data_IF_435019662963
#
_entry.id   IF_435019662963
#
_cell.length_a   1.000
_cell.length_b   1.000
_cell.length_c   1.000
_cell.angle_alpha   90.00
_cell.angle_beta   90.00
_cell.angle_gamma   90.00
#
_symmetry.space_group_name_H-M   'P 1'
#
loop_
_entity.id
_entity.type
_entity.pdbx_description
1 polymer ?
#
# COMPACT_ATOMS: atom_id res chain seq x y z
N UNK A 1 -34.94 -7.63 15.81
CA UNK A 1 -33.21 -7.33 15.73
C UNK A 1 -33.56 -5.93 15.27
N UNK A 2 -32.99 -4.69 15.20
CA UNK A 2 -33.93 -3.59 14.83
C UNK A 2 -32.90 -4.10 13.52
N UNK A 3 -33.57 -3.20 12.74
CA UNK A 3 -33.64 -3.41 11.21
C UNK A 3 -32.09 -2.77 10.68
N UNK A 4 -31.66 -3.34 10.22
CA UNK A 4 -29.71 -2.68 9.80
C UNK A 4 -29.98 -1.48 8.75
N UNK A 5 -29.07 -0.21 8.63
CA UNK A 5 -29.19 1.05 8.24
C UNK A 5 -29.58 0.42 6.91
N UNK A 6 -29.70 1.54 5.97
CA UNK A 6 -29.72 1.90 4.41
C UNK A 6 -28.52 2.36 4.40
N UNK A 7 -27.44 2.15 3.55
CA UNK A 7 -25.98 2.74 2.96
C UNK A 7 -26.20 3.33 1.81
N UNK A 8 -26.13 4.02 1.21
CA UNK A 8 -25.17 4.63 -0.22
C UNK A 8 -23.80 4.50 -0.21
N UNK A 9 -23.54 4.31 -1.55
CA UNK A 9 -22.20 3.52 -2.24
C UNK A 9 -22.08 4.33 -3.66
N UNK A 10 -20.32 4.79 -3.91
CA UNK A 10 -20.01 4.76 -4.53
C UNK A 10 -18.84 4.38 -5.09
N UNK A 11 -18.47 3.96 -6.32
CA UNK A 11 -17.38 3.35 -6.67
C UNK A 11 -17.03 2.23 -6.50
N UNK A 12 -18.08 1.29 -7.23
CA UNK A 12 -17.88 -0.33 -7.32
C UNK A 12 -16.64 -0.77 -7.83
N UNK A 13 -15.78 -0.21 -7.82
CA UNK A 13 -14.32 -0.64 -8.74
C UNK A 13 -14.46 -2.31 -8.12
N UNK A 14 -12.90 -2.94 -7.95
CA UNK A 14 -12.66 -4.23 -7.40
C UNK A 14 -12.57 -3.98 -5.72
N UNK A 15 -12.45 -3.21 -5.32
CA UNK A 15 -12.75 -3.08 -4.12
C UNK A 15 -13.99 -2.68 -3.74
N UNK A 16 -14.38 -1.72 -4.11
CA UNK A 16 -16.35 -1.60 -3.80
C UNK A 16 -16.86 -1.72 -4.05
N UNK A 17 -16.98 -3.00 -5.00
CA UNK A 17 -17.96 -4.01 -5.48
C UNK A 17 -17.74 -4.70 -4.08
N UNK A 18 -16.39 -5.74 -3.62
CA UNK A 18 -16.26 -6.47 -2.93
C UNK A 18 -16.91 -6.04 -1.43
N UNK A 19 -16.71 -4.70 -1.10
CA UNK A 19 -17.12 -4.01 0.14
C UNK A 19 -18.68 -4.15 0.23
N UNK A 20 -19.02 -3.53 -1.12
CA UNK A 20 -20.63 -3.53 -1.15
C UNK A 20 -21.40 -4.84 -1.39
N UNK A 21 -20.99 -5.68 -2.06
CA UNK A 21 -21.41 -7.24 -1.82
C UNK A 21 -21.35 -7.71 -0.36
N UNK A 22 -20.62 -7.52 0.14
CA UNK A 22 -19.95 -8.24 1.82
C UNK A 22 -21.41 -7.08 2.50
N UNK A 23 -21.54 -6.09 2.37
CA UNK A 23 -22.41 -5.25 3.30
C UNK A 23 -24.09 -5.86 2.88
N UNK A 24 -24.48 -6.32 1.62
CA UNK A 24 -25.75 -6.94 0.94
C UNK A 24 -25.84 -8.55 1.69
N UNK A 25 -24.54 -9.29 1.99
CA UNK A 25 -25.03 -10.73 2.31
C UNK A 25 -25.28 -10.48 3.75
N UNK A 26 -24.32 -9.07 4.28
CA UNK A 26 -24.52 -9.26 5.96
C UNK A 26 -25.79 -8.17 6.24
N UNK A 27 -27.05 -8.57 5.37
CA UNK A 27 -28.06 -7.75 5.53
C UNK A 27 -28.22 -6.25 5.30
N UNK A 28 -27.28 -5.54 4.79
CA UNK A 28 -28.00 -3.77 4.79
C UNK A 28 -28.44 -3.67 3.38
N UNK A 29 -29.28 -2.68 3.07
CA UNK A 29 -29.67 -2.54 2.19
C UNK A 29 -28.60 -1.47 1.53
N UNK A 30 -28.33 -1.73 0.56
CA UNK A 30 -27.08 -1.07 -0.53
C UNK A 30 -27.79 -0.22 -1.60
N UNK A 31 -27.74 0.75 -2.15
CA UNK A 31 -27.85 2.01 -2.73
C UNK A 31 -26.48 1.68 -3.58
N UNK A 32 -26.59 1.68 -5.08
CA UNK A 32 -25.06 1.93 -5.25
C UNK A 32 -25.07 2.66 -6.41
N UNK A 33 -24.10 3.04 -6.78
CA UNK A 33 -23.42 4.06 -8.13
C UNK A 33 -22.20 3.69 -8.52
N UNK A 34 -21.96 3.63 -10.04
CA UNK A 34 -20.85 3.50 -10.62
C UNK A 34 -20.80 4.57 -11.97
N UNK A 35 -19.66 4.68 -12.30
CA UNK A 35 -19.77 5.53 -13.66
C UNK A 35 -20.01 4.44 -15.13
N UNK A 36 -19.59 3.26 -14.71
CA UNK A 36 -19.15 1.67 -15.59
C UNK A 36 -21.00 1.28 -15.27
N UNK A 37 -21.80 0.74 -16.60
CA UNK A 37 -23.06 0.69 -16.28
C UNK A 37 -22.53 -0.87 -16.22
N UNK A 38 -21.88 -1.81 -16.91
CA UNK A 38 -21.74 -3.35 -17.00
C UNK A 38 -21.82 -3.72 -15.24
N UNK A 39 -20.90 -2.59 -14.70
CA UNK A 39 -20.82 -2.92 -12.92
C UNK A 39 -21.61 -2.84 -12.11
N UNK A 40 -22.80 -1.77 -12.27
CA UNK A 40 -24.24 -1.36 -12.16
C UNK A 40 -24.89 -3.41 -12.03
N UNK A 41 -24.92 -3.50 -13.49
CA UNK A 41 -25.63 -4.67 -13.63
C UNK A 41 -25.08 -5.45 -12.84
N UNK A 42 -23.91 -6.02 -12.39
CA UNK A 42 -23.25 -7.25 -11.97
C UNK A 42 -23.69 -6.92 -9.97
N UNK A 43 -23.66 -5.53 -9.69
CA UNK A 43 -24.07 -5.10 -8.92
C UNK A 43 -25.37 -5.35 -8.45
N UNK A 44 -26.47 -5.24 -9.06
CA UNK A 44 -28.04 -5.17 -9.27
C UNK A 44 -27.53 -6.82 -9.03
N UNK A 45 -27.32 -7.72 -10.18
CA UNK A 45 -27.30 -9.26 -9.58
C UNK A 45 -26.98 -9.97 -8.51
N UNK A 46 -25.72 -9.18 -7.38
CA UNK A 46 -25.46 -9.29 -6.62
C UNK A 46 -26.66 -8.71 -5.18
N UNK A 47 -27.72 -8.77 -5.77
CA UNK A 47 -28.74 -8.41 -4.77
C UNK A 47 -28.87 -6.58 -4.27
N UNK A 48 -28.01 -5.94 -5.06
CA UNK A 48 -27.85 -4.43 -4.34
C UNK A 48 -28.79 -3.38 -5.18
N UNK A 49 -29.00 -2.33 -5.06
CA UNK A 49 -30.21 -1.68 -5.62
C UNK A 49 -29.24 -0.67 -6.55
N UNK A 50 -29.27 -0.89 -7.87
CA UNK A 50 -27.83 0.41 -8.46
C UNK A 50 -28.79 1.44 -8.82
N UNK A 51 -27.86 2.59 -8.46
CA UNK A 51 -28.77 4.05 -8.81
C UNK A 51 -28.42 4.46 -9.92
N UNK A 52 -29.49 5.84 -10.45
CA UNK A 52 -28.73 6.34 -11.92
C UNK A 52 -28.01 7.45 -12.13
N UNK A 53 -27.35 8.06 -10.30
CA UNK A 53 -26.44 9.08 -10.50
C UNK A 53 -26.18 8.91 -8.78
N UNK A 54 -25.55 9.62 -8.37
CA UNK A 54 -24.34 10.52 -7.23
C UNK A 54 -25.79 10.44 -6.32
N UNK A 55 -26.94 11.64 -6.90
CA UNK A 55 -27.47 12.21 -5.90
C UNK A 55 -28.56 11.03 -5.53
N UNK A 56 -29.08 10.50 -6.41
CA UNK A 56 -30.09 9.19 -6.01
C UNK A 56 -29.40 8.15 -4.78
N UNK A 57 -28.17 7.61 -5.38
CA UNK A 57 -27.18 7.16 -4.16
C UNK A 57 -27.34 7.08 -3.12
N UNK A 58 -27.05 8.65 -2.57
CA UNK A 58 -27.32 9.69 -1.29
C UNK A 58 -28.57 9.37 -0.40
N UNK A 59 -29.25 9.78 -1.45
CA UNK A 59 -30.64 10.24 -0.82
C UNK A 59 -31.26 9.16 0.40
N UNK A 60 -31.76 9.73 1.55
CA UNK A 60 -32.39 9.05 2.33
C UNK A 60 -31.43 8.16 3.25
N UNK A 61 -30.02 8.05 2.90
CA UNK A 61 -28.92 7.41 3.20
C UNK A 61 -28.44 8.16 4.24
N UNK A 62 -28.41 7.57 5.67
CA UNK A 62 -28.05 7.77 6.91
C UNK A 62 -26.16 7.64 7.24
N UNK A 63 -25.93 6.66 6.00
CA UNK A 63 -24.52 6.47 6.04
C UNK A 63 -24.48 6.27 4.58
N UNK A 64 -23.14 7.01 3.92
CA UNK A 64 -22.74 6.46 2.43
C UNK A 64 -20.98 6.34 2.50
N UNK A 65 -20.90 5.82 1.66
CA UNK A 65 -19.44 5.39 1.50
C UNK A 65 -18.88 5.57 0.03
N UNK A 66 -17.80 6.30 -0.37
CA UNK A 66 -16.78 6.59 -1.17
C UNK A 66 -15.84 5.80 -1.27
N UNK A 67 -15.24 4.58 -2.20
CA UNK A 67 -14.48 4.01 -3.09
C UNK A 67 -14.13 4.17 -4.14
N UNK A 68 -13.27 5.38 -4.62
CA UNK A 68 -13.05 5.76 -5.95
C UNK A 68 -11.43 5.67 -5.52
N UNK A 69 -11.22 5.48 -6.76
CA UNK A 69 -9.49 5.01 -7.03
C UNK A 69 -8.24 6.71 -6.80
N UNK A 70 -9.05 7.78 -7.09
CA UNK A 70 -8.04 9.61 -6.67
C UNK A 70 -8.89 10.06 -5.62
N UNK A 71 -8.59 11.12 -5.36
CA UNK A 71 -8.81 12.16 -4.73
C UNK A 71 -9.71 12.72 -5.80
N UNK A 72 -9.11 13.40 -6.94
CA UNK A 72 -10.04 14.10 -7.77
C UNK A 72 -11.23 13.50 -8.32
N UNK A 73 -11.24 11.92 -8.41
CA UNK A 73 -12.78 10.73 -8.81
C UNK A 73 -13.73 11.39 -7.10
N UNK A 74 -12.92 11.36 -5.78
CA UNK A 74 -13.65 11.38 -5.02
C UNK A 74 -14.52 12.91 -4.75
N UNK A 75 -13.28 13.74 -5.16
CA UNK A 75 -13.79 15.56 -5.02
C UNK A 75 -15.04 15.43 -6.46
N UNK A 76 -14.91 14.94 -7.36
CA UNK A 76 -15.93 15.52 -8.12
C UNK A 76 -17.41 14.40 -7.97
N UNK A 77 -17.13 13.39 -6.99
CA UNK A 77 -17.93 12.80 -6.45
C UNK A 77 -18.47 13.18 -5.14
N UNK A 78 -18.25 13.83 -4.61
CA UNK A 78 -18.74 14.40 -3.11
C UNK A 78 -19.13 15.85 -3.53
N UNK A 79 -18.63 16.80 -4.28
CA UNK A 79 -18.45 18.12 -4.20
C UNK A 79 -18.71 18.62 -5.92
N UNK A 80 -18.97 17.95 -7.07
CA UNK A 80 -19.53 17.86 -7.91
C UNK A 80 -21.09 18.47 -8.45
N UNK A 81 -21.27 18.82 -9.83
CA UNK A 81 -22.45 19.28 -9.53
C UNK A 81 -23.68 18.48 -9.19
N UNK A 82 -23.33 17.08 -9.44
CA UNK A 82 -24.14 16.20 -9.23
C UNK A 82 -23.61 15.38 -7.27
N UNK A 83 -23.12 16.10 -6.99
CA UNK A 83 -21.80 15.36 -5.97
C UNK A 83 -23.51 15.21 -5.17
N UNK A 84 -22.76 14.07 -4.24
CA UNK A 84 -23.48 13.40 -3.16
C UNK A 84 -24.22 14.46 -2.07
N UNK A 85 -22.86 15.19 -1.55
CA UNK A 85 -22.94 16.25 -0.74
C UNK A 85 -24.39 17.03 -0.65
N UNK A 86 -24.77 17.29 -1.30
CA UNK A 86 -26.20 17.90 -1.63
C UNK A 86 -27.87 17.28 -1.40
N UNK A 87 -26.98 15.83 -1.78
CA UNK A 87 -28.29 14.41 -1.54
C UNK A 87 -28.39 13.96 -0.26
N UNK A 88 -27.27 14.07 0.58
CA UNK A 88 -26.92 13.44 2.02
C UNK A 88 -28.33 13.89 3.02
N UNK A 89 -29.11 13.01 3.50
CA UNK A 89 -29.63 13.48 4.51
C UNK A 89 -28.77 14.00 5.86
N UNK A 90 -29.48 15.13 7.20
CA UNK A 90 -29.01 15.82 7.99
C UNK A 90 -28.64 15.07 8.85
N UNK A 91 -26.95 15.27 9.50
CA UNK A 91 -26.05 14.12 9.95
C UNK A 91 -26.19 13.18 9.37
N UNK A 92 -25.86 12.84 8.32
CA UNK A 92 -25.43 11.74 7.46
C UNK A 92 -23.78 10.95 7.76
N UNK A 93 -23.33 10.19 7.83
CA UNK A 93 -22.15 9.53 8.12
C UNK A 93 -21.05 9.11 6.37
N UNK A 94 -20.29 10.21 6.60
CA UNK A 94 -19.89 9.93 5.19
C UNK A 94 -18.49 9.20 5.71
N UNK A 95 -18.20 8.25 4.75
CA UNK A 95 -16.91 7.34 5.05
C UNK A 95 -16.15 7.50 3.25
N UNK A 96 -14.92 8.05 3.51
CA UNK A 96 -14.06 7.95 2.58
C UNK A 96 -13.00 6.75 2.63
N UNK A 97 -13.19 5.94 1.59
CA UNK A 97 -12.44 4.68 2.06
C UNK A 97 -11.33 4.65 1.16
N UNK A 98 -11.14 5.40 0.16
CA UNK A 98 -10.11 6.15 -0.97
C UNK A 98 -8.57 6.16 -0.44
N UNK A 99 -7.54 5.52 -0.87
CA UNK A 99 -6.18 6.02 -0.51
C UNK A 99 -6.03 7.32 -1.20
N UNK A 100 -6.07 8.39 -0.57
CA UNK A 100 -5.98 9.52 -0.46
C UNK A 100 -4.88 10.54 -0.05
N UNK A 101 -4.15 11.66 -0.39
CA UNK A 101 -3.38 12.32 0.34
C UNK A 101 -4.14 12.97 1.39
N UNK A 102 -3.54 13.65 2.61
CA UNK A 102 -4.24 13.54 4.02
C UNK A 102 -4.29 15.36 3.66
N UNK A 103 -3.38 15.67 3.40
CA UNK A 103 -4.28 17.47 2.95
C UNK A 103 -5.52 17.34 1.95
N UNK A 104 -6.18 16.51 1.21
CA UNK A 104 -7.18 16.47 0.39
C UNK A 104 -8.02 15.84 2.02
N UNK A 105 -7.91 14.61 2.45
CA UNK A 105 -9.01 14.27 3.07
C UNK A 105 -9.58 15.45 4.48
N UNK A 106 -8.43 16.59 4.59
CA UNK A 106 -8.43 17.39 5.81
C UNK A 106 -9.31 18.61 5.00
N UNK A 107 -8.93 18.61 3.36
CA UNK A 107 -9.69 19.73 2.67
C UNK A 107 -11.62 19.49 2.92
N UNK A 108 -11.55 17.78 2.26
CA UNK A 108 -13.14 17.63 2.15
C UNK A 108 -13.66 17.90 4.04
N UNK A 109 -13.19 17.68 5.16
CA UNK A 109 -14.06 18.37 6.02
C UNK A 109 -13.95 20.15 6.50
N UNK A 110 -13.34 20.91 5.50
CA UNK A 110 -13.41 22.03 5.16
C UNK A 110 -14.64 22.86 4.32
N UNK A 111 -14.20 21.84 3.36
CA UNK A 111 -15.14 22.04 2.34
C UNK A 111 -16.82 21.69 3.00
N UNK A 112 -16.98 20.70 3.28
CA UNK A 112 -18.49 20.26 4.22
C UNK A 112 -18.77 21.42 5.04
N UNK A 113 -17.89 22.35 5.93
CA UNK A 113 -18.68 23.14 6.72
C UNK A 113 -18.82 24.27 5.44
N UNK A 114 -17.53 24.73 4.69
CA UNK A 114 -18.14 26.13 3.76
C UNK A 114 -19.48 25.96 2.93
N UNK A 115 -20.15 24.58 3.08
CA UNK A 115 -21.35 24.64 1.73
C UNK A 115 -22.23 24.55 2.90
N UNK A 116 -22.32 24.74 4.12
CA UNK A 116 -23.40 24.65 5.10
C UNK A 116 -23.79 23.13 5.96
N UNK A 117 -22.65 22.34 5.74
CA UNK A 117 -22.75 20.88 5.84
C UNK A 117 -22.03 20.24 6.64
N UNK A 118 -21.99 21.35 7.58
CA UNK A 118 -20.83 21.06 8.83
C UNK A 118 -21.19 19.87 9.67
N UNK A 119 -22.97 19.38 9.52
CA UNK A 119 -23.65 18.38 10.24
C UNK A 119 -23.07 16.73 9.56
N UNK A 120 -22.78 16.84 8.39
CA UNK A 120 -21.91 15.52 7.88
C UNK A 120 -21.41 15.16 8.89
N UNK A 121 -21.27 13.89 9.38
CA UNK A 121 -20.33 13.22 10.19
C UNK A 121 -19.05 12.76 9.49
N UNK A 122 -18.23 13.20 9.11
CA UNK A 122 -16.87 12.34 8.51
C UNK A 122 -15.85 11.77 8.80
N UNK A 123 -15.41 10.38 8.03
CA UNK A 123 -14.41 9.60 8.75
C UNK A 123 -13.52 9.60 7.12
N UNK A 124 -12.59 9.79 7.40
CA UNK A 124 -11.15 9.44 6.74
C UNK A 124 -10.91 8.05 6.82
N UNK A 125 -11.03 7.28 5.81
CA UNK A 125 -11.18 5.43 6.18
C UNK A 125 -10.63 4.70 5.11
N UNK A 126 -9.42 5.35 4.47
CA UNK A 126 -8.99 4.24 3.62
C UNK A 126 -8.37 2.71 4.27
N UNK A 127 -8.66 1.78 3.23
CA UNK A 127 -8.80 0.51 3.56
C UNK A 127 -7.34 -0.37 2.76
N UNK A 128 -7.42 -1.67 3.29
CA UNK A 128 -6.50 -2.42 2.66
C UNK A 128 -6.21 -3.88 2.41
N UNK A 129 -6.40 -4.76 2.54
CA UNK A 129 -6.72 -6.54 2.30
C UNK A 129 -6.78 -6.68 0.47
N UNK A 130 -7.06 -5.69 -0.13
CA UNK A 130 -7.25 -6.35 -1.34
C UNK A 130 -8.85 -6.79 -1.82
N UNK A 131 -9.26 -6.93 -3.52
CA UNK A 131 -10.99 -7.33 -3.33
C UNK A 131 -11.24 -8.51 -2.84
N UNK A 132 -10.88 -9.61 -2.64
CA UNK A 132 -10.81 -10.95 -1.21
C UNK A 132 -11.39 -10.43 -0.39
N UNK A 133 -10.36 -9.52 0.75
CA UNK A 133 -10.74 -9.59 1.86
C UNK A 133 -11.84 -8.59 1.99
N UNK A 134 -11.98 -7.36 1.33
CA UNK A 134 -13.14 -6.55 0.71
C UNK A 134 -14.45 -7.06 0.77
N UNK A 135 -14.63 -8.47 0.01
CA UNK A 135 -15.41 -9.22 -0.08
C UNK A 135 -15.90 -10.51 0.97
N UNK A 136 -15.04 -10.86 1.68
CA UNK A 136 -15.24 -11.43 2.84
C UNK A 136 -15.44 -10.35 4.17
N UNK A 137 -15.26 -9.06 3.77
CA UNK A 137 -15.52 -7.97 5.78
C UNK A 137 -14.35 -8.25 6.24
N UNK A 138 -13.30 -8.64 5.44
CA UNK A 138 -12.08 -8.64 6.47
C UNK A 138 -11.04 -7.83 6.34
N UNK A 139 -10.94 -6.30 5.89
CA UNK A 139 -10.35 -5.30 5.51
C UNK A 139 -9.16 -5.05 6.91
N UNK A 140 -8.20 -4.33 6.92
CA UNK A 140 -7.74 -3.62 7.38
C UNK A 140 -8.36 -2.44 7.51
N UNK A 141 -8.75 -1.32 8.22
CA UNK A 141 -9.48 0.17 8.37
C UNK A 141 -8.14 0.65 8.68
N UNK A 142 -7.87 2.15 8.34
CA UNK A 142 -7.19 3.15 9.16
C UNK A 142 -8.55 3.82 8.94
N UNK A 143 -9.03 4.60 10.40
CA UNK A 143 -9.75 5.43 10.33
C UNK A 143 -9.50 7.13 10.75
N UNK A 144 -9.70 8.10 10.87
CA UNK A 144 -9.64 9.22 11.55
C UNK A 144 -10.69 10.01 11.58
N UNK A 145 -11.00 10.61 11.96
CA UNK A 145 -12.21 11.78 12.39
C UNK A 145 -12.68 12.20 13.74
N UNK A 146 -13.81 12.70 13.83
CA UNK A 146 -14.07 13.60 15.09
C UNK A 146 -14.95 12.68 16.24
N UNK A 147 -14.88 12.43 17.09
CA UNK A 147 -15.40 11.23 18.11
C UNK A 147 -16.63 10.94 17.68
N UNK A 148 -17.27 12.26 17.60
CA UNK A 148 -19.06 11.82 17.14
C UNK A 148 -19.27 11.29 15.98
N UNK A 149 -18.13 11.15 15.02
CA UNK A 149 -18.45 10.36 13.86
C UNK A 149 -17.40 9.18 13.91
N UNK A 150 -16.21 8.68 14.18
CA UNK A 150 -16.20 7.60 15.01
C UNK A 150 -17.11 6.78 15.48
N UNK A 151 -17.51 7.54 16.62
CA UNK A 151 -18.62 6.75 17.68
C UNK A 151 -20.09 5.98 16.37
N UNK A 152 -20.03 6.94 15.85
CA UNK A 152 -21.35 6.75 14.71
C UNK A 152 -21.22 5.83 13.39
N UNK A 153 -20.19 5.42 13.12
CA UNK A 153 -19.19 4.92 12.22
C UNK A 153 -19.15 3.57 12.63
N UNK A 154 -18.44 3.51 13.93
CA UNK A 154 -17.83 2.28 14.30
C UNK A 154 -18.48 1.09 14.15
N UNK A 155 -19.27 0.15 14.39
CA UNK A 155 -20.21 -0.68 13.85
C UNK A 155 -20.04 -0.93 12.20
N UNK A 156 -20.50 0.03 11.52
CA UNK A 156 -20.34 0.20 10.09
C UNK A 156 -19.29 -0.23 9.42
N UNK A 157 -17.56 0.17 10.04
CA UNK A 157 -16.62 -0.27 9.67
C UNK A 157 -15.97 -1.07 10.01
N UNK A 158 -16.56 -1.78 11.46
CA UNK A 158 -16.08 -3.28 12.11
C UNK A 158 -16.94 -4.25 11.53
N UNK A 159 -17.85 -3.88 11.13
CA UNK A 159 -18.64 -5.08 9.44
C UNK A 159 -17.96 -5.63 8.92
N UNK A 160 -16.81 -4.13 8.42
CA UNK A 160 -16.05 -4.29 7.31
C UNK A 160 -14.66 -4.90 7.19
N UNK A 161 -14.36 -4.64 8.42
CA UNK A 161 -12.86 -5.28 9.07
C UNK A 161 -12.68 -6.75 9.81
N UNK A 162 -11.93 -6.95 9.50
CA UNK A 162 -10.84 -8.03 10.28
C UNK A 162 -11.01 -8.02 11.64
N UNK A 163 -11.06 -8.59 12.85
CA UNK A 163 -11.26 -8.83 14.58
C UNK A 163 -9.98 -8.14 14.66
N UNK A 164 -10.05 -6.88 15.18
CA UNK A 164 -8.12 -6.40 15.65
C UNK A 164 -7.77 -5.54 14.17
N UNK A 165 -8.23 -5.34 13.33
CA UNK A 165 -7.84 -4.56 11.89
C UNK A 165 -8.59 -3.35 11.60
N UNK A 166 -9.58 -2.75 12.89
CA UNK A 166 -9.79 -1.66 12.68
C UNK A 166 -9.19 -1.01 13.39
N UNK A 167 -8.05 0.09 12.62
CA UNK A 167 -7.54 1.04 13.31
C UNK A 167 -7.84 2.30 13.41
N UNK A 168 -8.41 2.90 14.62
CA UNK A 168 -8.75 4.13 15.32
C UNK A 168 -7.77 4.73 15.25
N UNK A 169 -7.10 6.06 13.92
CA UNK A 169 -5.73 6.70 13.85
C UNK A 169 -6.00 7.86 15.16
N UNK A 170 -5.74 8.43 15.70
CA UNK A 170 -4.95 9.57 16.32
C UNK A 170 -4.99 10.50 15.69
N UNK A 171 -5.42 12.17 15.85
CA UNK A 171 -5.02 12.85 14.83
C UNK A 171 -6.22 13.49 14.31
N UNK A 172 -7.50 12.83 14.12
CA UNK A 172 -8.38 13.63 13.63
C UNK A 172 -8.36 12.87 12.36
N UNK A 173 -9.32 13.91 11.27
CA UNK A 173 -9.14 13.81 9.47
C UNK A 173 -7.87 13.84 9.19
N UNK A 174 -7.74 12.57 8.58
CA UNK A 174 -6.54 12.87 7.57
C UNK A 174 -5.23 12.05 8.23
N UNK A 175 -5.27 11.29 9.86
CA UNK A 175 -4.72 10.65 10.19
C UNK A 175 -4.40 9.50 9.64
N UNK A 176 -5.87 8.56 9.12
CA UNK A 176 -6.07 8.02 8.45
C UNK A 176 -5.53 7.50 7.19
N UNK A 177 -5.64 9.00 6.69
CA UNK A 177 -5.03 8.71 5.23
C UNK A 177 -3.37 8.86 5.43
N UNK A 178 -3.07 9.40 6.11
CA UNK A 178 -1.41 9.18 7.18
C UNK A 178 -0.96 7.65 7.21
N UNK A 179 -1.96 7.34 8.16
CA UNK A 179 -0.89 5.72 7.97
C UNK A 179 -1.66 5.09 6.95
N UNK A 180 -2.36 5.12 5.71
CA UNK A 180 -2.63 4.21 5.05
C UNK A 180 -1.02 4.69 3.88
N UNK A 181 -0.40 6.03 3.94
CA UNK A 181 0.72 6.34 2.97
C UNK A 181 1.27 5.60 3.44
N UNK A 182 1.94 5.96 4.59
CA UNK A 182 2.86 5.13 5.18
C UNK A 182 3.20 3.92 4.86
N UNK A 183 1.73 3.11 5.55
CA UNK A 183 2.00 1.80 5.00
C UNK A 183 2.34 1.13 3.53
N UNK A 184 1.86 2.49 2.46
CA UNK A 184 2.12 2.19 1.32
C UNK A 184 3.49 2.40 1.07
N UNK A 185 4.46 3.08 2.16
CA UNK A 185 5.96 3.22 1.54
C UNK A 185 6.19 1.81 1.42
N UNK A 186 6.14 0.78 2.59
CA UNK A 186 6.46 -0.66 2.25
C UNK A 186 6.30 -1.39 1.17
N UNK A 187 4.64 -1.25 0.78
CA UNK A 187 4.37 -1.79 -0.85
C UNK A 187 5.02 -1.11 -2.04
N UNK A 188 5.10 0.26 -1.91
CA UNK A 188 5.84 0.57 -3.35
C UNK A 188 7.27 -0.08 -3.28
N UNK A 189 8.17 -0.07 -2.34
CA UNK A 189 9.26 -0.11 -2.48
C UNK A 189 9.05 -1.78 -2.85
N UNK A 190 8.58 -2.77 -2.03
CA UNK A 190 8.62 -4.14 -1.90
C UNK A 190 8.32 -4.52 -3.48
N UNK A 191 7.09 -3.79 -3.93
CA UNK A 191 6.61 -4.54 -5.52
C UNK A 191 7.46 -4.34 -6.47
N UNK A 192 8.21 -2.72 -6.45
CA UNK A 192 9.18 -2.86 -7.34
C UNK A 192 10.35 -4.02 -7.42
N UNK A 193 10.69 -4.19 -5.61
CA UNK A 193 11.74 -4.78 -5.49
C UNK A 193 11.71 -6.48 -6.12
N UNK A 194 10.22 -7.01 -5.91
CA UNK A 194 10.05 -8.19 -6.59
C UNK A 194 10.61 -8.01 -8.33
N UNK A 195 10.29 -7.15 -8.70
CA UNK A 195 10.41 -6.90 -10.22
C UNK A 195 12.16 -6.81 -10.71
N UNK A 196 12.75 -6.19 -9.91
CA UNK A 196 14.56 -6.04 -9.86
C UNK A 196 15.41 -7.43 -9.26
N UNK A 197 14.83 -7.74 -8.58
CA UNK A 197 15.26 -8.96 -7.86
C UNK A 197 14.86 -10.31 -8.88
N UNK A 198 13.95 -10.37 -9.38
CA UNK A 198 13.26 -11.32 -10.17
C UNK A 198 14.22 -10.93 -11.86
N UNK A 199 14.51 -9.88 -12.17
CA UNK A 199 15.28 -9.18 -13.25
C UNK A 199 16.66 -9.30 -13.22
N UNK A 200 16.96 -9.15 -11.97
CA UNK A 200 18.43 -9.63 -11.74
C UNK A 200 18.86 -11.06 -11.64
N UNK A 201 17.67 -11.65 -11.19
CA UNK A 201 18.33 -13.46 -11.00
C UNK A 201 18.25 -13.72 -12.95
N UNK A 202 17.22 -13.23 -13.68
CA UNK A 202 16.70 -13.57 -14.98
C UNK A 202 18.34 -13.24 -15.50
N UNK A 203 19.31 -12.20 -15.62
CA UNK A 203 20.60 -11.91 -16.05
C UNK A 203 21.33 -12.50 -15.40
N UNK A 204 21.63 -13.05 -14.02
CA UNK A 204 22.06 -14.16 -13.36
C UNK A 204 22.17 -15.40 -14.34
N UNK A 205 21.16 -16.13 -14.69
CA UNK A 205 20.93 -17.37 -15.48
C UNK A 205 20.46 -18.26 -14.08
N UNK A 206 19.60 -17.77 -13.40
CA UNK A 206 18.56 -18.28 -12.35
C UNK A 206 16.87 -18.52 -13.07
N UNK A 207 16.61 -19.58 -12.91
CA UNK A 207 15.24 -20.03 -13.17
C UNK A 207 14.14 -19.38 -11.93
N UNK A 208 13.57 -18.86 -12.49
CA UNK A 208 12.17 -18.10 -11.10
C UNK A 208 11.68 -18.38 -10.59
N UNK A 209 11.43 -20.09 -10.57
CA UNK A 209 10.86 -20.81 -9.81
C UNK A 209 11.43 -21.23 -8.41
N UNK A 210 12.72 -21.35 -8.94
CA UNK A 210 13.91 -21.46 -7.90
C UNK A 210 14.18 -20.51 -6.85
N UNK A 211 14.08 -18.96 -7.86
CA UNK A 211 14.15 -18.04 -7.09
C UNK A 211 12.88 -17.72 -6.40
N UNK A 212 11.85 -18.00 -6.68
CA UNK A 212 10.72 -17.92 -6.03
C UNK A 212 11.03 -18.53 -4.15
N UNK A 213 11.45 -20.18 -4.46
CA UNK A 213 11.12 -20.59 -3.57
C UNK A 213 12.35 -20.46 -2.30
N UNK A 214 13.60 -19.94 -3.09
CA UNK A 214 14.70 -19.23 -2.02
C UNK A 214 14.26 -17.98 -1.37
N UNK A 215 13.77 -17.14 -2.30
CA UNK A 215 13.73 -16.12 -1.37
C UNK A 215 12.24 -16.14 -0.16
N UNK A 216 11.78 -16.81 -0.65
CA UNK A 216 10.35 -16.96 0.27
C UNK A 216 10.96 -17.78 1.36
N UNK A 217 12.02 -18.65 1.20
CA UNK A 217 12.72 -19.45 2.18
C UNK A 217 13.78 -18.40 3.09
N UNK A 218 13.69 -17.41 2.96
CA UNK A 218 14.98 -16.90 3.97
C UNK A 218 14.43 -15.44 4.43
N UNK A 219 15.81 -14.39 4.32
CA UNK A 219 15.67 -13.44 5.22
C UNK A 219 15.17 -12.47 4.25
N UNK A 220 15.21 -12.56 3.03
CA UNK A 220 14.50 -11.84 1.73
C UNK A 220 13.24 -11.77 1.55
N UNK A 221 12.26 -12.53 2.73
CA UNK A 221 10.74 -12.92 2.24
C UNK A 221 9.92 -11.21 2.53
N UNK A 222 8.84 -11.04 1.56
CA UNK A 222 8.35 -10.32 1.91
C UNK A 222 6.95 -10.62 1.08
N UNK A 223 5.67 -10.13 1.67
CA UNK A 223 4.09 -10.19 1.66
C UNK A 223 4.30 -10.04 0.49
N UNK A 224 5.24 -8.59 -0.18
CA UNK A 224 4.64 -8.44 -1.73
C UNK A 224 5.30 -9.81 -2.53
N UNK A 225 6.59 -10.22 -2.43
CA UNK A 225 7.02 -10.75 -2.72
C UNK A 225 6.47 -12.16 -3.28
N UNK A 226 5.89 -12.36 -2.17
CA UNK A 226 5.14 -13.65 -2.30
C UNK A 226 3.52 -13.93 -3.00
N UNK A 227 2.93 -12.63 -3.30
CA UNK A 227 1.84 -12.03 -3.84
C UNK A 227 2.21 -11.99 -5.29
N UNK A 228 3.35 -11.45 -5.53
CA UNK A 228 3.32 -11.05 -6.78
C UNK A 228 4.10 -12.10 -7.70
N UNK A 229 4.92 -12.90 -6.81
CA UNK A 229 5.72 -14.24 -7.66
C UNK A 229 4.69 -14.80 -8.59
N UNK A 230 3.66 -15.11 -8.36
CA UNK A 230 2.84 -16.16 -8.86
C UNK A 230 2.23 -15.35 -9.87
N UNK A 231 1.94 -13.99 -10.47
CA UNK A 231 1.65 -13.64 -11.68
C UNK A 231 2.98 -13.30 -12.17
N UNK A 232 4.08 -13.10 -11.89
CA UNK A 232 5.43 -12.59 -12.27
C UNK A 232 5.45 -13.93 -13.27
N UNK A 233 5.71 -15.12 -12.32
CA UNK A 233 5.94 -16.50 -13.00
C UNK A 233 4.70 -16.96 -13.92
N UNK A 234 3.62 -16.80 -13.81
CA UNK A 234 3.08 -16.86 -14.72
C UNK A 234 2.47 -15.83 -16.07
N UNK A 235 2.90 -15.14 -16.15
CA UNK A 235 2.78 -13.89 -16.85
C UNK A 235 1.08 -13.65 -17.32
N UNK A 236 0.30 -13.77 -16.01
CA UNK A 236 -1.03 -13.12 -16.03
C UNK A 236 -0.76 -11.68 -15.37
N UNK A 237 -0.69 -10.48 -16.62
CA UNK A 237 -1.00 -9.64 -16.09
C UNK A 237 -2.05 -8.69 -16.33
N UNK A 238 -3.23 -9.55 -16.34
CA UNK A 238 -4.24 -8.96 -16.03
C UNK A 238 -4.49 -8.02 -14.77
N UNK A 239 -4.69 -7.06 -14.29
CA UNK A 239 -4.85 -6.75 -12.83
C UNK A 239 -5.84 -7.72 -11.56
N UNK A 240 -4.93 -8.73 -11.00
CA UNK A 240 -5.72 -9.57 -10.09
C UNK A 240 -5.64 -9.05 -9.07
N UNK A 241 -4.77 -7.66 -8.32
CA UNK A 241 -4.11 -7.34 -7.21
C UNK A 241 -4.60 -5.69 -7.50
N UNK A 242 -3.61 -5.03 -8.18
CA UNK A 242 -3.06 -3.72 -8.22
C UNK A 242 -2.82 -3.18 -9.43
N UNK A 243 -3.09 -2.45 -10.47
CA UNK A 243 -2.49 -2.26 -11.13
C UNK A 243 -1.03 -0.88 -11.39
N UNK A 244 -0.95 -1.27 -12.22
CA UNK A 244 0.84 -0.45 -12.31
C UNK A 244 0.36 1.36 -12.45
N UNK A 245 -1.07 1.84 -13.02
CA UNK A 245 -1.43 3.00 -12.34
C UNK A 245 -2.09 3.32 -11.13
N UNK A 246 -2.02 2.26 -10.10
CA UNK A 246 -2.51 2.19 -9.24
C UNK A 246 -1.52 2.29 -7.89
N UNK A 247 -0.13 1.71 -8.29
CA UNK A 247 0.79 1.89 -7.69
C UNK A 247 1.60 3.38 -8.02
N UNK A 248 1.03 3.67 -9.67
CA UNK A 248 1.63 4.84 -9.48
C UNK A 248 1.17 6.14 -8.68
N UNK A 249 0.00 6.04 -8.66
CA UNK A 249 -0.84 7.02 -7.75
C UNK A 249 -0.30 6.45 -6.17
N UNK A 250 -0.52 5.88 -6.00
CA UNK A 250 0.01 5.68 -4.52
C UNK A 250 1.47 5.97 -3.97
N UNK A 251 2.21 5.84 -4.95
CA UNK A 251 4.14 6.16 -4.55
C UNK A 251 4.28 8.02 -4.88
N UNK A 252 3.04 8.26 -5.81
CA UNK A 252 2.93 10.04 -6.05
C UNK A 252 2.50 10.28 -4.60
N UNK A 253 1.45 10.09 -4.12
CA UNK A 253 0.78 10.56 -2.56
C UNK A 253 1.97 10.56 -1.73
N UNK A 254 2.93 9.28 -1.84
CA UNK A 254 3.83 9.48 -0.80
C UNK A 254 4.97 10.05 -1.09
N UNK A 255 5.47 10.36 -2.67
CA UNK A 255 6.90 11.19 -2.52
C UNK A 255 6.21 12.56 -2.77
N UNK A 256 4.72 13.05 -3.09
CA UNK A 256 4.22 14.03 -3.25
C UNK A 256 4.46 14.94 -2.00
N UNK A 257 3.72 14.15 -0.66
CA UNK A 257 3.92 14.44 0.96
C UNK A 257 5.22 14.55 1.47
N UNK A 258 6.09 13.82 0.77
CA UNK A 258 7.14 13.97 1.51
C UNK A 258 8.15 14.97 1.11
N UNK A 259 8.00 15.48 0.08
CA UNK A 259 7.98 16.83 -0.40
C UNK A 259 7.65 17.90 -0.13
N UNK A 260 6.60 17.89 0.48
CA UNK A 260 5.69 19.38 1.30
C UNK A 260 6.28 19.10 2.76
N UNK A 261 6.70 17.82 3.04
CA UNK A 261 7.18 17.81 5.01
C UNK A 261 8.63 17.59 4.92
N UNK A 262 9.13 18.25 3.82
CA UNK A 262 10.76 18.11 3.49
C UNK A 262 11.09 16.86 4.17
N UNK A 263 10.71 15.53 3.73
CA UNK A 263 10.99 14.33 4.13
C UNK A 263 12.02 13.43 3.06
N UNK A 264 12.88 12.81 3.66
CA UNK A 264 13.72 12.34 2.54
C UNK A 264 13.15 11.09 1.93
N UNK A 265 12.17 10.41 1.26
CA UNK A 265 11.66 9.32 1.09
C UNK A 265 12.09 8.88 -0.54
N UNK A 266 14.06 8.61 -0.36
CA UNK A 266 14.33 7.83 -0.99
C UNK A 266 13.98 7.02 -1.74
N UNK A 267 13.83 5.82 -1.36
CA UNK A 267 13.69 4.24 -1.90
C UNK A 267 12.23 4.85 -3.01
N UNK A 268 11.79 5.70 -2.25
CA UNK A 268 10.17 5.72 -2.85
C UNK A 268 9.90 6.41 -4.21
N UNK A 269 11.07 7.35 -4.04
CA UNK A 269 11.17 8.30 -5.40
C UNK A 269 11.90 7.73 -6.33
N UNK A 270 13.01 6.73 -6.37
CA UNK A 270 13.59 5.79 -7.67
C UNK A 270 12.34 5.13 -7.46
N UNK A 271 11.21 4.07 -6.52
CA UNK A 271 10.02 3.39 -7.24
C UNK A 271 9.64 3.93 -8.26
N UNK A 272 8.73 5.62 -8.32
CA UNK A 272 7.74 6.46 -8.28
C UNK A 272 8.39 6.55 -10.18
N UNK A 273 9.54 7.08 -10.07
CA UNK A 273 10.65 7.23 -11.38
C UNK A 273 10.39 5.47 -12.46
N UNK A 274 10.49 4.65 -11.83
CA UNK A 274 10.38 3.07 -12.32
C UNK A 274 9.23 2.69 -12.76
N UNK A 275 8.50 2.99 -11.93
CA UNK A 275 6.87 2.92 -12.44
C UNK A 275 6.14 3.80 -13.02
N UNK A 276 7.06 5.50 -13.65
CA UNK A 276 6.71 5.69 -14.82
C UNK A 276 7.04 5.17 -16.17
N UNK A 277 8.47 4.53 -15.92
CA UNK A 277 8.96 3.84 -17.20
C UNK A 277 7.77 2.65 -17.85
N UNK A 278 7.12 2.05 -16.58
CA UNK A 278 6.07 1.01 -17.20
C UNK A 278 4.93 1.65 -17.60
N UNK A 279 4.62 2.98 -17.19
CA UNK A 279 3.29 3.66 -17.69
C UNK A 279 3.89 4.08 -19.14
N UNK A 280 4.54 4.23 -19.28
CA UNK A 280 5.07 5.16 -20.53
C UNK A 280 5.13 4.02 -21.40
N UNK A 281 5.09 2.57 -21.08
CA UNK A 281 5.14 1.70 -22.12
C UNK A 281 3.83 1.01 -22.19
N UNK A 282 2.48 1.97 -21.97
CA UNK A 282 1.11 1.64 -21.59
C UNK A 282 0.54 0.84 -20.62
N UNK A 283 1.48 0.37 -19.66
CA UNK A 283 1.22 -0.98 -18.70
C UNK A 283 0.59 -0.23 -17.88
N UNK A 284 -0.30 0.64 -17.76
CA UNK A 284 -1.22 1.20 -16.53
C UNK A 284 -2.13 0.94 -15.92
N UNK A 285 -2.94 0.03 -16.83
CA UNK A 285 -3.87 -1.37 -16.72
C UNK A 285 -3.47 -2.71 -16.06
N UNK A 286 -2.28 -2.79 -16.50
CA UNK A 286 -1.50 -3.95 -16.24
C UNK A 286 -1.26 -4.06 -14.81
N UNK A 287 -1.54 -5.24 -14.44
CA UNK A 287 -0.72 -5.77 -12.74
C UNK A 287 0.83 -5.40 -12.61
N UNK A 288 0.41 -4.60 -11.46
CA UNK A 288 1.90 -4.12 -10.83
C UNK A 288 3.23 -5.58 -10.91
N UNK A 289 2.68 -7.13 -10.97
CA UNK A 289 3.83 -7.44 -11.16
C UNK A 289 4.48 -7.94 -12.32
N UNK A 290 3.96 -6.97 -13.50
CA UNK A 290 4.55 -6.98 -14.91
C UNK A 290 5.07 -6.48 -14.99
N UNK A 291 5.86 -5.66 -14.05
CA UNK A 291 7.12 -4.47 -14.03
C UNK A 291 8.40 -5.40 -14.35
N UNK A 292 8.44 -6.56 -14.33
CA UNK A 292 9.70 -7.24 -14.52
C UNK A 292 10.42 -7.38 -16.03
N UNK A 293 9.37 -7.02 -16.71
CA UNK A 293 8.86 -7.20 -18.51
C UNK A 293 10.37 -5.40 -18.43
N UNK A 294 10.52 -4.78 -18.04
CA UNK A 294 11.61 -3.53 -17.92
C UNK A 294 13.14 -4.39 -17.66
N UNK A 295 12.97 -5.90 -16.94
CA UNK A 295 14.49 -6.34 -16.68
C UNK A 295 14.86 -7.46 -18.18
N UNK A 296 13.85 -7.90 -18.21
CA UNK A 296 13.53 -9.33 -19.12
C UNK A 296 12.54 -9.04 -20.14
N UNK A 297 12.90 -9.42 -21.67
CA UNK A 297 12.11 -10.36 -22.29
C UNK A 297 11.57 -11.80 -22.39
N UNK A 298 11.98 -12.03 -21.86
CA UNK A 298 11.74 -13.28 -22.02
C UNK A 298 11.21 -14.02 -20.31
N UNK A 299 10.21 -15.00 -20.17
CA UNK A 299 9.78 -15.37 -19.07
C UNK A 299 10.39 -15.85 -17.84
N UNK A 300 10.35 -15.28 -16.81
CA UNK A 300 11.67 -15.42 -15.78
C UNK A 300 11.27 -17.36 -15.85
N UNK A 301 9.75 -17.89 -15.74
CA UNK A 301 9.92 -19.14 -15.27
C UNK A 301 10.37 -19.71 -16.60
N UNK A 302 10.76 -19.65 -17.33
CA UNK A 302 11.30 -20.61 -18.84
C UNK A 302 12.66 -20.39 -18.84
N UNK A 303 13.63 -19.72 -18.09
CA UNK A 303 15.26 -19.20 -17.89
C UNK A 303 15.85 -21.20 -17.99
N UNK A 304 16.60 -21.55 -18.90
CA UNK A 304 17.04 -22.62 -18.50
C UNK A 304 18.70 -22.83 -17.98
N UNK A 305 18.79 -23.01 -16.67
CA UNK A 305 20.17 -22.84 -15.97
C UNK A 305 20.84 -23.72 -16.48
N UNK A 306 22.60 -22.59 -16.74
CA UNK A 306 23.45 -23.81 -17.20
C UNK A 306 24.46 -23.66 -16.05
N UNK A 307 23.95 -23.23 -15.06
CA UNK A 307 24.68 -23.23 -14.19
C UNK A 307 25.18 -24.63 -13.20
N UNK A 308 26.65 -24.76 -12.40
CA UNK A 308 26.57 -25.47 -11.21
C UNK A 308 25.89 -25.74 -9.91
N UNK A 309 25.57 -26.55 -9.52
CA UNK A 309 24.78 -26.26 -8.25
C UNK A 309 25.67 -25.43 -7.30
N UNK A 310 26.93 -25.03 -7.00
CA UNK A 310 27.53 -23.90 -6.46
C UNK A 310 27.81 -22.95 -6.69
N UNK A 311 27.57 -22.73 -8.31
CA UNK A 311 27.41 -21.04 -8.78
C UNK A 311 25.63 -21.05 -8.79
N UNK A 312 25.00 -21.73 -9.03
CA UNK A 312 23.67 -21.27 -8.59
C UNK A 312 23.38 -20.82 -6.82
N UNK A 313 23.57 -21.60 -6.06
CA UNK A 313 23.34 -21.15 -4.61
C UNK A 313 24.25 -19.90 -4.82
N UNK A 314 25.35 -19.62 -4.85
CA UNK A 314 26.04 -18.31 -5.01
C UNK A 314 25.42 -17.36 -5.43
N UNK A 315 24.97 -17.25 -6.38
CA UNK A 315 23.86 -16.38 -7.50
C UNK A 315 22.71 -16.62 -6.93
N UNK A 316 21.99 -16.87 -6.55
CA UNK A 316 20.66 -17.08 -5.39
C UNK A 316 20.93 -16.35 -3.95
N UNK A 317 22.27 -16.34 -3.73
CA UNK A 317 22.22 -15.69 -2.19
C UNK A 317 22.59 -13.93 -2.77
N UNK A 318 22.97 -14.18 -3.86
CA UNK A 318 23.20 -12.32 -4.23
C UNK A 318 21.61 -11.88 -4.35
N UNK A 319 20.93 -12.24 -5.29
CA UNK A 319 19.91 -12.11 -4.83
C UNK A 319 18.95 -12.06 -3.59
N UNK A 320 18.94 -13.28 -2.84
CA UNK A 320 18.71 -13.01 -1.20
C UNK A 320 19.51 -11.30 -0.64
N UNK A 321 20.36 -11.26 -0.63
CA UNK A 321 21.08 -9.72 -0.15
C UNK A 321 20.80 -8.94 -0.57
N UNK A 322 20.21 -8.67 -2.17
CA UNK A 322 19.83 -7.71 -3.07
C UNK A 322 18.30 -7.32 -2.18
N UNK A 323 17.63 -8.15 -1.98
CA UNK A 323 16.01 -7.76 -1.41
C UNK A 323 16.57 -7.52 0.17
N UNK A 324 17.49 -8.54 0.59
CA UNK A 324 17.03 -7.92 2.41
C UNK A 324 17.63 -6.78 2.39
N UNK A 325 18.83 -6.34 1.58
CA UNK A 325 18.83 -4.86 1.71
C UNK A 325 18.27 -3.79 1.54
N UNK A 326 17.40 -4.01 0.46
CA UNK A 326 16.19 -3.06 -0.13
C UNK A 326 15.52 -2.78 0.72
N UNK A 327 14.59 -4.37 1.73
CA UNK A 327 13.78 -4.65 2.69
C UNK A 327 13.98 -3.80 3.81
N UNK A 328 15.17 -3.80 4.93
CA UNK A 328 15.69 -2.85 5.31
C UNK A 328 15.55 -1.55 5.72
N UNK A 329 16.03 -1.16 4.52
CA UNK A 329 16.07 0.32 4.33
C UNK A 329 14.30 1.13 4.07
N UNK A 330 13.74 -0.03 3.86
CA UNK A 330 12.50 0.20 3.15
C UNK A 330 11.52 0.56 4.75
N UNK A 331 11.95 -0.66 5.43
CA UNK A 331 11.39 -0.57 7.39
C UNK A 331 11.73 0.73 7.69
N UNK A 332 13.39 1.15 7.47
CA UNK A 332 13.38 2.73 8.33
C UNK A 332 12.76 3.68 7.41
N UNK A 333 12.93 3.71 6.38
CA UNK A 333 12.36 5.23 5.54
C UNK A 333 10.37 4.67 6.18
N UNK A 334 9.91 3.99 5.76
CA UNK A 334 8.46 3.95 6.81
C UNK A 334 8.45 4.35 7.82
N UNK A 335 9.18 3.56 8.98
CA UNK A 335 9.01 4.31 10.40
C UNK A 335 9.72 5.29 10.92
N UNK A 336 10.23 6.14 9.89
CA UNK A 336 10.78 7.34 10.24
C UNK A 336 9.77 8.31 9.51
N UNK A 337 8.81 8.34 8.48
CA UNK A 337 8.41 8.94 7.58
C UNK A 337 7.38 8.99 8.68
N UNK A 338 6.55 7.66 9.31
CA UNK A 338 5.60 7.71 10.44
C UNK A 338 5.93 8.72 11.55
N UNK A 339 6.86 8.80 11.83
CA UNK A 339 7.43 9.55 13.14
C UNK A 339 7.27 11.04 12.56
N UNK A 340 7.30 11.09 11.33
CA UNK A 340 7.35 12.42 11.04
C UNK A 340 6.66 13.13 10.37
N UNK A 341 5.58 12.07 10.76
CA UNK A 341 3.58 12.40 10.46
C UNK A 341 3.01 12.29 11.87
N UNK A 342 3.90 12.18 12.95
CA UNK A 342 3.07 12.31 13.86
C UNK A 342 2.40 10.60 13.94
N UNK A 343 2.71 9.60 13.42
CA UNK A 343 1.66 8.45 13.52
C UNK A 343 1.72 7.95 14.93
N UNK A 344 1.12 7.16 15.38
CA UNK A 344 1.42 6.19 16.53
C UNK A 344 2.34 4.95 16.19
N UNK A 345 3.85 4.70 16.36
CA UNK A 345 4.09 3.74 15.46
C UNK A 345 4.40 2.53 16.25
N UNK A 346 3.88 1.86 17.23
CA UNK A 346 3.61 0.81 17.46
C UNK A 346 1.94 0.24 16.55
N UNK A 347 1.26 1.41 16.79
CA UNK A 347 0.03 1.08 15.56
C UNK A 347 0.53 0.87 14.00
N UNK A 348 1.32 1.42 13.63
CA UNK A 348 2.42 1.48 12.25
C UNK A 348 2.72 -0.09 11.99
N UNK A 349 3.44 -0.57 13.26
CA UNK A 349 4.22 -1.53 13.41
C UNK A 349 3.01 -2.91 13.33
N UNK A 350 1.67 -2.66 14.29
CA UNK A 350 0.56 -3.98 13.88
C UNK A 350 0.02 -3.71 12.64
N UNK A 351 -0.26 -2.89 12.24
CA UNK A 351 -0.53 -3.04 11.03
C UNK A 351 0.10 -3.61 9.59
N UNK A 352 1.57 -2.90 9.48
CA UNK A 352 2.39 -3.42 8.88
C UNK A 352 2.48 -4.72 8.58
N UNK A 353 2.68 -5.61 9.82
CA UNK A 353 3.49 -6.82 10.28
C UNK A 353 2.80 -8.11 9.36
N UNK A 354 1.36 -7.85 9.52
CA UNK A 354 0.41 -8.50 8.77
C UNK A 354 -0.58 -8.50 7.87
N UNK A 355 0.24 -7.41 7.18
CA UNK A 355 -0.65 -6.76 5.72
C UNK A 355 0.25 -6.55 4.83
N UNK A 356 0.23 -5.47 3.84
CA UNK A 356 1.45 -5.80 2.43
C UNK A 356 2.27 -5.24 2.89
N UNK A 357 2.76 -4.57 3.84
CA UNK A 357 4.60 -3.74 4.13
C UNK A 357 4.89 -5.16 4.94
N UNK A 358 4.25 -6.51 5.50
CA UNK A 358 5.38 -7.36 5.70
C UNK A 358 6.26 -7.78 5.13
N UNK A 359 7.23 -7.73 6.23
CA UNK A 359 8.85 -8.33 5.31
C UNK A 359 9.59 -9.26 6.81
N UNK A 360 10.40 -10.32 6.78
CA UNK A 360 11.25 -10.70 7.60
C UNK A 360 11.94 -9.21 8.39
N UNK A 361 12.99 -8.44 7.51
CA UNK A 361 13.63 -6.59 7.49
C UNK A 361 12.43 -6.45 8.51
N UNK A 362 11.22 -6.16 7.92
CA UNK A 362 9.96 -4.93 9.20
C UNK A 362 9.81 -6.06 10.38
N UNK A 363 10.13 -7.00 10.21
CA UNK A 363 9.44 -7.66 11.12
C UNK A 363 10.26 -8.01 12.13
N UNK A 364 11.34 -8.21 12.20
CA UNK A 364 12.86 -8.47 13.13
C UNK A 364 13.22 -7.19 13.05
N UNK A 365 13.27 -6.66 12.91
CA UNK A 365 14.03 -4.54 13.28
C UNK A 365 13.06 -3.88 13.23
N UNK A 366 12.11 -3.83 13.00
CA UNK A 366 11.00 -2.81 12.65
C UNK A 366 10.50 -2.11 14.44
N UNK A 367 10.41 -3.05 15.32
CA UNK A 367 10.22 -2.95 16.95
C UNK A 367 11.62 -2.36 17.24
N UNK A 368 12.77 -2.74 17.18
CA UNK A 368 14.11 -2.20 17.13
C UNK A 368 13.90 -0.73 16.67
N UNK A 369 13.54 -0.67 15.53
CA UNK A 369 13.45 0.84 15.02
C UNK A 369 13.04 1.94 15.61
N UNK A 370 11.76 1.49 15.86
CA UNK A 370 10.75 2.01 16.93
C UNK A 370 11.56 2.75 17.80
N UNK A 371 12.23 2.04 18.84
CA UNK A 371 12.72 1.99 20.17
C UNK A 371 13.86 2.75 19.88
N UNK A 372 14.97 2.95 19.14
CA UNK A 372 15.62 3.62 18.99
C UNK A 372 15.34 4.85 18.52
N UNK A 373 14.31 5.46 17.67
CA UNK A 373 13.75 6.64 17.34
C UNK A 373 12.31 7.07 18.71
N UNK A 374 12.48 5.97 19.69
CA UNK A 374 11.64 6.55 20.89
C UNK A 374 12.90 6.91 22.22
N UNK A 375 14.29 6.90 21.66
CA UNK A 375 15.31 7.13 22.67
C UNK A 375 15.82 6.47 23.51
N UNK A 376 15.25 4.82 23.43
CA UNK A 376 15.28 3.93 24.30
C UNK A 376 16.71 3.30 23.93
N UNK A 377 17.87 2.93 24.80
CA UNK A 377 19.18 1.98 24.59
C UNK A 377 19.30 1.40 23.87
N UNK A 378 19.48 0.76 22.47
CA UNK A 378 19.60 0.00 22.02
C UNK A 378 20.47 -1.62 22.48
N UNK A 379 20.19 -2.50 21.54
CA UNK A 379 21.14 -3.90 22.34
C UNK A 379 22.62 -3.50 21.56
N UNK A 380 23.48 -3.56 21.91
CA UNK A 380 25.32 -4.11 21.13
C UNK A 380 24.72 -4.88 20.12
N UNK A 381 24.45 -6.07 20.00
CA UNK A 381 23.92 -6.59 19.16
C UNK A 381 23.88 -6.15 17.47
N UNK A 382 23.34 -5.13 17.61
CA UNK A 382 22.74 -4.38 16.45
C UNK A 382 23.41 -3.76 15.51
N UNK A 383 25.06 -3.32 16.50
CA UNK A 383 25.86 -2.46 16.08
C UNK A 383 26.23 -2.72 14.34
N UNK A 384 26.38 -4.04 14.39
CA UNK A 384 26.97 -4.81 12.93
C UNK A 384 26.11 -5.08 12.17
N UNK A 385 25.07 -5.31 12.67
CA UNK A 385 24.01 -5.63 11.07
C UNK A 385 23.78 -4.80 10.12
N UNK A 386 23.95 -3.23 10.05
CA UNK A 386 23.67 -2.73 9.37
C UNK A 386 25.25 -2.32 7.95
N UNK A 387 26.04 -3.20 9.24
CA UNK A 387 27.88 -3.12 8.37
C UNK A 387 27.24 -4.27 7.76
N UNK A 388 26.78 -5.73 8.26
CA UNK A 388 26.87 -7.01 7.41
C UNK A 388 26.47 -6.47 6.42
N UNK A 389 24.95 -6.33 6.23
CA UNK A 389 23.95 -5.75 5.20
C UNK A 389 24.23 -5.15 4.41
N UNK A 390 25.40 -4.21 4.43
CA UNK A 390 25.73 -3.54 3.46
C UNK A 390 27.01 -4.05 3.01
N UNK A 391 27.69 -5.12 3.43
CA UNK A 391 28.96 -5.72 2.97
C UNK A 391 28.66 -6.61 1.86
N UNK A 392 26.74 -7.23 2.31
CA UNK A 392 26.30 -8.23 1.36
C UNK A 392 25.76 -7.85 -0.22
N UNK A 393 25.05 -6.53 0.66
CA UNK A 393 24.13 -5.54 -0.56
C UNK A 393 25.10 -5.05 -1.43
N UNK A 394 26.47 -4.44 -1.04
CA UNK A 394 27.07 -4.02 -2.42
C UNK A 394 27.85 -5.31 -3.09
N UNK A 395 28.39 -6.70 -2.89
CA UNK A 395 28.54 -7.42 -3.52
C UNK A 395 27.48 -7.75 -4.89
N UNK A 396 26.20 -7.60 -4.22
CA UNK A 396 25.23 -8.21 -5.35
C UNK A 396 24.93 -7.19 -5.94
N UNK A 397 25.14 -5.48 -6.09
CA UNK A 397 24.93 -4.35 -6.38
C UNK A 397 26.52 -4.12 -7.43
N UNK A 398 27.58 -4.67 -6.80
CA UNK A 398 28.71 -4.71 -8.03
C UNK A 398 28.63 -6.00 -8.98
N UNK A 399 28.04 -7.43 -8.80
CA UNK A 399 27.56 -8.35 -9.57
C UNK A 399 26.66 -7.81 -10.64
N UNK A 400 25.46 -7.22 -9.80
CA UNK A 400 24.41 -6.16 -10.86
C UNK A 400 25.41 -4.93 -12.07
N UNK A 401 26.47 -4.38 -11.83
CA UNK A 401 26.82 -3.61 -12.33
C UNK A 401 27.66 -4.33 -13.66
N UNK A 402 28.66 -5.67 -13.15
CA UNK A 402 29.61 -6.36 -13.64
C UNK A 402 28.71 -7.13 -14.83
N UNK A 403 26.96 -7.33 -14.66
CA UNK A 403 26.78 -8.18 -15.73
C UNK A 403 25.92 -6.93 -16.73
N UNK A 404 25.77 -5.93 -16.13
CA UNK A 404 24.77 -4.71 -16.73
C UNK A 404 23.30 -4.70 -16.36
N UNK A 405 22.58 -5.43 -15.21
CA UNK A 405 21.70 -5.49 -15.14
C UNK A 405 21.32 -3.83 -13.91
N UNK A 406 20.60 -3.05 -14.38
CA UNK A 406 19.96 -2.44 -13.32
C UNK A 406 19.20 -2.58 -12.30
N UNK A 407 19.97 -2.24 -11.16
CA UNK A 407 19.28 -2.11 -9.67
C UNK A 407 19.06 -0.85 -9.06
N UNK A 408 17.69 -0.53 -9.26
CA UNK A 408 17.52 0.50 -8.72
C UNK A 408 17.31 1.09 -7.83
N UNK A 409 16.78 0.01 -7.26
CA UNK A 409 16.49 0.58 -5.33
C UNK A 409 18.15 -0.71 -4.99
N UNK A 410 18.14 -1.33 -5.02
CA UNK A 410 19.62 -2.18 -4.95
C UNK A 410 20.85 -1.14 -4.52
N UNK A 411 20.66 -0.62 -5.44
CA UNK A 411 22.08 0.84 -5.57
C UNK A 411 21.87 2.18 -4.78
N UNK A 412 20.28 2.06 -5.03
CA UNK A 412 20.16 3.10 -3.84
C UNK A 412 20.24 3.39 -2.08
N UNK A 413 19.64 2.00 -1.82
CA UNK A 413 19.79 1.21 -0.36
C UNK A 413 21.21 1.13 -0.36
N UNK A 414 22.10 0.27 -0.92
CA UNK A 414 23.58 0.40 -1.15
C UNK A 414 24.41 1.95 -0.41
N UNK A 415 23.70 3.28 -1.41
CA UNK A 415 24.16 4.43 -0.44
C UNK A 415 23.57 4.61 0.30
N UNK A 416 22.44 4.44 0.55
CA UNK A 416 21.46 4.92 2.32
C UNK A 416 22.37 4.24 3.36
N UNK A 417 22.43 2.82 2.99
CA UNK A 417 23.36 2.24 4.14
C UNK A 417 25.11 2.91 4.12
N UNK A 418 25.60 3.32 3.00
CA UNK A 418 26.98 3.86 2.94
C UNK A 418 27.20 4.88 4.09
N UNK A 419 25.94 5.91 3.47
CA UNK A 419 26.16 7.18 4.90
C UNK A 419 25.93 7.08 6.05
N UNK A 420 25.52 5.91 6.38
CA UNK A 420 25.51 5.35 7.96
C UNK A 420 27.26 5.28 8.84
N UNK A 421 28.33 5.70 7.79
CA UNK A 421 29.53 5.42 8.61
C UNK A 421 30.01 4.83 9.13
N UNK A 422 30.45 4.67 10.60
CA UNK A 422 31.01 4.12 11.16
C UNK A 422 30.21 3.30 12.43
N UNK A 423 29.05 4.09 12.54
CA UNK A 423 28.31 3.60 13.33
C UNK A 423 27.52 2.44 13.16
N UNK A 424 27.26 2.43 11.65
CA UNK A 424 26.39 0.66 11.32
C UNK A 424 25.30 0.65 11.97
N UNK A 425 24.70 0.82 12.98
CA UNK A 425 23.75 0.74 13.36
C UNK A 425 22.19 1.06 12.89
N UNK A 426 20.86 0.59 13.29
CA UNK A 426 19.59 0.92 12.80
C UNK A 426 19.49 2.69 13.58
N UNK A 427 20.02 2.61 14.56
CA UNK A 427 19.73 4.17 14.94
C UNK A 427 20.32 5.51 13.89
N UNK A 428 21.67 5.02 13.27
CA UNK A 428 22.63 5.64 12.45
C UNK A 428 21.66 5.77 10.92
N UNK A 429 21.17 4.47 10.42
CA UNK A 429 20.33 4.26 9.40
C UNK A 429 18.67 5.69 9.41
N UNK A 430 18.07 5.78 10.95
CA UNK A 430 17.43 6.32 10.93
C UNK A 430 17.81 7.58 10.97
N UNK A 431 19.13 8.14 11.49
CA UNK A 431 19.01 9.23 11.31
C UNK A 431 19.01 10.38 10.27
N UNK A 432 19.37 9.24 9.12
CA UNK A 432 19.22 10.22 7.75
C UNK A 432 17.87 10.54 7.05
N UNK A 433 17.01 10.27 7.86
CA UNK A 433 15.51 10.88 8.32
C UNK A 433 15.16 11.26 8.69
N UNK A 434 15.99 12.17 9.58
CA UNK A 434 15.65 12.99 11.28
C UNK A 434 16.21 14.16 11.01
#
# INVERSE_FOLDING_TARGET
MASKPAIGFCGLGAMGFGMATHLIKSGYFVTGFDVWAPTLEKFKAAGGISSTSLSESAKDKPFYICMVATAQQAQEALFGDNGIVKALPQNATLLLCSTVPSAYAKSVGKELESVGRGDVLFIDSPVSGGAIRAADGTLSIMAGGAAAAIEKGKALLEELSAPKKLFIVEGGVGAGSNMKMVHQVLAAIQILAVSEGFGFAARLGLNGKEVRERVIASEAWSWMFENRSVRTLGEDYFPGASAVGIIVKDTGIITSTARLLNFPATLCTVAEQVYFSGNDRGWGTNDDAGLVRLWTSDPVSSIQTTLSAEEKEAKLALVVDLLAGIHLVAAAESIAFAKHVGLPLPQLYELAVEAAGGSTMFKDFGTKMIAALEGESGDEADATLVGTRLERLKKAVEEAQAIKCPVYLGSSAATLLLQTEKDLGLASLLKLYT
#
